data_IF_306142272679
#
_entry.id   IF_306142272679
#
_cell.length_a   1.000
_cell.length_b   1.000
_cell.length_c   1.000
_cell.angle_alpha   90.00
_cell.angle_beta   90.00
_cell.angle_gamma   90.00
#
_symmetry.space_group_name_H-M   'P 1'
#
loop_
_entity.id
_entity.type
_entity.pdbx_description
1 polymer ?
#
# COMPACT_ATOMS: atom_id res chain seq x y z
N UNK A 1 -6.63 -9.64 35.77
CA UNK A 1 -6.67 -8.31 34.99
C UNK A 1 -6.87 -8.20 33.25
N UNK A 2 -7.81 -7.36 33.11
CA UNK A 2 -8.09 -6.99 31.99
C UNK A 2 -6.67 -6.70 30.71
N UNK A 3 -6.55 -7.89 30.50
CA UNK A 3 -5.43 -7.29 28.94
C UNK A 3 -6.11 -6.40 28.42
N UNK A 4 -4.97 -5.20 28.70
CA UNK A 4 -5.42 -3.87 27.39
C UNK A 4 -4.80 -4.19 25.79
N UNK A 5 -5.73 -4.85 25.22
CA UNK A 5 -5.17 -5.00 24.02
C UNK A 5 -5.46 -3.73 23.30
N UNK A 6 -6.32 -2.52 23.75
CA UNK A 6 -6.17 -1.11 22.97
C UNK A 6 -4.99 -0.10 23.02
N UNK A 7 -4.23 -0.58 23.88
CA UNK A 7 -3.17 0.14 24.21
C UNK A 7 -2.26 0.40 22.67
N UNK A 8 -2.01 -0.67 22.35
CA UNK A 8 -1.72 -0.46 20.09
C UNK A 8 -2.61 -0.56 20.02
N UNK A 9 -2.00 -0.54 18.17
CA UNK A 9 -2.31 -0.87 17.32
C UNK A 9 -1.40 -1.42 16.09
N UNK A 10 -0.46 -1.88 16.86
CA UNK A 10 0.48 -3.11 16.20
C UNK A 10 0.47 -4.32 17.29
N UNK A 11 -0.14 -5.23 15.90
CA UNK A 11 -0.41 -6.71 15.85
C UNK A 11 0.35 -7.26 17.58
N UNK A 12 1.83 -6.94 16.54
CA UNK A 12 3.00 -7.88 16.87
C UNK A 12 3.67 -7.74 18.04
N UNK A 13 3.11 -6.78 18.67
CA UNK A 13 3.22 -6.35 20.31
C UNK A 13 2.18 -6.77 21.17
N UNK A 14 1.54 -7.31 20.76
CA UNK A 14 0.33 -8.27 21.46
C UNK A 14 0.67 -9.71 21.81
N UNK A 15 0.35 -10.09 22.98
CA UNK A 15 0.25 -11.75 23.27
C UNK A 15 -1.16 -12.17 22.98
N UNK A 16 -0.91 -13.64 23.02
CA UNK A 16 -2.10 -14.15 22.59
C UNK A 16 -3.51 -14.17 23.33
N UNK A 17 -3.28 -13.62 24.39
CA UNK A 17 -4.41 -13.34 25.16
C UNK A 17 -5.14 -12.32 24.74
N UNK A 18 -4.21 -10.93 25.02
CA UNK A 18 -5.18 -9.71 24.18
C UNK A 18 -4.94 -9.93 22.90
N UNK A 19 -4.66 -10.40 21.58
CA UNK A 19 -5.42 -11.26 20.42
C UNK A 19 -6.56 -12.00 20.64
N UNK A 20 -6.61 -12.69 21.42
CA UNK A 20 -7.75 -13.21 21.79
C UNK A 20 -8.91 -12.43 22.15
N UNK A 21 -8.88 -11.34 23.03
CA UNK A 21 -9.82 -10.43 23.97
C UNK A 21 -9.87 -9.13 22.46
N UNK A 22 -8.77 -8.78 21.43
CA UNK A 22 -9.35 -7.79 20.66
C UNK A 22 -10.31 -8.51 19.22
N UNK A 23 -10.28 -10.02 19.20
CA UNK A 23 -11.34 -10.29 17.74
C UNK A 23 -12.69 -10.49 18.59
N UNK A 24 -13.16 -10.66 20.01
CA UNK A 24 -14.01 -10.81 21.02
C UNK A 24 -14.41 -9.51 20.90
N UNK A 25 -13.82 -8.30 21.16
CA UNK A 25 -14.20 -6.90 21.37
C UNK A 25 -14.24 -6.35 19.66
N UNK A 26 -14.21 -7.02 18.74
CA UNK A 26 -14.49 -6.39 17.14
C UNK A 26 -13.87 -5.63 16.51
N UNK A 27 -12.20 -5.78 16.89
CA UNK A 27 -11.25 -5.48 16.56
C UNK A 27 -10.95 -6.23 15.00
N UNK A 28 -10.61 -4.87 13.81
CA UNK A 28 -10.26 -4.73 12.31
C UNK A 28 -8.90 -5.47 12.60
N UNK A 29 -8.55 -6.61 12.48
CA UNK A 29 -7.07 -6.88 11.87
C UNK A 29 -7.26 -6.17 10.10
N UNK A 30 -5.62 -5.45 9.94
CA UNK A 30 -5.29 -4.98 8.80
C UNK A 30 -3.87 -5.62 8.31
N UNK A 31 -3.74 -6.46 7.41
CA UNK A 31 -2.47 -6.54 6.60
C UNK A 31 -2.14 -5.73 5.32
N UNK A 32 -0.78 -5.07 5.64
CA UNK A 32 -0.25 -4.22 4.67
C UNK A 32 0.80 -4.86 3.91
N UNK A 33 0.37 -4.43 2.67
CA UNK A 33 1.51 -5.28 2.15
C UNK A 33 2.02 -4.27 0.84
N UNK A 34 3.55 -4.40 0.59
CA UNK A 34 4.05 -3.00 -0.42
C UNK A 34 5.09 -4.61 -1.64
N UNK A 35 6.11 -3.60 -1.81
CA UNK A 35 7.12 -4.50 -2.35
C UNK A 35 8.78 -4.32 -1.67
N UNK A 36 9.61 -5.24 -2.01
CA UNK A 36 10.94 -4.28 -2.22
C UNK A 36 11.25 -4.37 -3.45
N UNK A 37 11.03 -3.21 -4.20
CA UNK A 37 11.64 -2.47 -5.36
C UNK A 37 11.95 -1.51 -5.66
N UNK A 38 13.03 -1.75 -6.99
CA UNK A 38 13.57 -0.65 -7.26
C UNK A 38 12.86 0.62 -7.49
N UNK A 39 13.41 1.57 -6.64
CA UNK A 39 12.55 3.09 -6.88
C UNK A 39 13.76 4.36 -7.28
N UNK A 40 14.03 4.04 -8.71
CA UNK A 40 15.38 4.84 -9.33
C UNK A 40 16.61 4.48 -8.25
N UNK A 41 17.02 5.54 -8.38
CA UNK A 41 18.73 5.96 -7.66
C UNK A 41 17.94 6.81 -6.47
N UNK A 42 17.05 7.54 -6.34
CA UNK A 42 16.38 8.71 -5.12
C UNK A 42 15.83 8.26 -4.20
N UNK A 43 14.65 6.91 -4.38
CA UNK A 43 14.31 6.40 -2.93
C UNK A 43 15.02 4.89 -2.80
N UNK A 44 14.31 4.49 -1.45
CA UNK A 44 15.40 3.40 -0.85
C UNK A 44 14.01 2.26 -1.52
N UNK A 45 14.44 0.51 -1.84
CA UNK A 45 13.51 -0.11 -2.24
C UNK A 45 12.57 -0.39 -1.32
N UNK A 46 12.19 -0.34 -0.39
CA UNK A 46 11.23 -0.50 0.75
C UNK A 46 10.23 0.61 1.43
N UNK A 47 9.98 1.47 -0.42
CA UNK A 47 9.34 2.45 0.02
C UNK A 47 7.78 2.16 -0.45
N UNK A 48 7.38 0.91 -0.93
CA UNK A 48 5.88 1.00 -0.72
C UNK A 48 5.40 0.16 0.57
N UNK A 49 6.21 -0.49 1.31
CA UNK A 49 5.94 -0.93 2.40
C UNK A 49 5.76 0.04 4.09
N UNK A 50 7.26 0.72 3.75
CA UNK A 50 6.98 1.96 4.28
C UNK A 50 6.08 2.68 4.74
N UNK A 51 5.54 2.99 3.04
CA UNK A 51 4.70 4.20 3.09
C UNK A 51 3.46 3.49 3.01
N UNK A 52 2.71 2.77 3.36
CA UNK A 52 1.67 1.57 3.68
C UNK A 52 1.62 1.33 4.85
N UNK A 53 2.54 0.73 5.70
CA UNK A 53 2.79 0.86 6.75
C UNK A 53 2.60 2.44 7.98
N UNK A 54 3.16 2.98 7.35
CA UNK A 54 3.25 4.26 8.48
C UNK A 54 1.32 4.75 8.23
N UNK A 55 1.25 4.93 6.74
CA UNK A 55 -0.43 5.51 6.76
C UNK A 55 -1.09 4.33 7.78
N UNK A 56 -1.20 3.17 7.53
CA UNK A 56 -2.18 2.17 7.94
C UNK A 56 -2.03 2.36 9.63
N UNK A 57 -0.48 2.43 10.15
CA UNK A 57 -0.81 2.88 11.64
C UNK A 57 -1.38 4.11 11.85
N UNK A 58 -1.11 5.25 11.34
CA UNK A 58 -1.41 6.29 11.83
C UNK A 58 -2.74 6.59 11.64
N UNK A 59 -3.49 6.10 10.47
CA UNK A 59 -4.99 6.14 10.05
C UNK A 59 -5.51 5.21 11.16
N UNK A 60 -4.84 3.86 11.93
CA UNK A 60 -5.62 3.04 12.82
C UNK A 60 -5.64 3.99 14.19
N UNK A 61 -4.85 4.70 14.58
CA UNK A 61 -4.73 5.49 15.43
C UNK A 61 -5.90 6.69 15.98
N UNK A 62 -6.32 6.84 14.49
CA UNK A 62 -7.46 8.34 13.97
C UNK A 62 -8.67 7.39 14.12
N UNK A 63 -8.59 5.73 13.87
CA UNK A 63 -9.66 5.64 13.62
C UNK A 63 -10.33 5.41 15.40
N UNK A 64 -11.51 6.03 15.59
CA UNK A 64 -12.26 5.86 16.77
C UNK A 64 -13.01 4.34 17.14
N UNK A 65 -13.31 3.86 15.69
CA UNK A 65 -14.34 2.47 16.13
C UNK A 65 -14.38 1.79 14.65
N UNK A 66 -14.22 0.88 14.35
CA UNK A 66 -13.29 -0.02 15.41
C UNK A 66 -12.27 0.24 15.58
N UNK A 67 -11.68 -0.28 16.43
CA UNK A 67 -9.95 -0.86 17.27
C UNK A 67 -9.73 -1.57 15.91
N UNK A 68 -8.49 -0.83 15.29
CA UNK A 68 -8.29 -1.68 13.86
C UNK A 68 -6.66 -1.96 14.74
N UNK A 69 -5.95 -3.50 14.30
CA UNK A 69 -4.74 -3.85 14.14
C UNK A 69 -4.15 -4.22 13.08
N UNK A 70 -3.23 -3.44 12.81
CA UNK A 70 -2.26 -3.89 12.14
C UNK A 70 -1.41 -5.09 11.86
N UNK A 71 -1.08 -5.59 11.40
CA UNK A 71 -0.15 -6.96 11.50
C UNK A 71 1.16 -6.17 10.82
N UNK A 72 2.19 -7.52 11.44
CA UNK A 72 3.67 -7.24 10.41
C UNK A 72 3.54 -7.17 9.13
N UNK A 73 4.14 -6.46 8.63
CA UNK A 73 4.25 -6.09 7.11
C UNK A 73 5.08 -7.54 6.05
N UNK A 74 4.35 -8.14 5.64
CA UNK A 74 5.91 -9.10 4.76
C UNK A 74 6.06 -8.27 4.10
N UNK A 75 7.74 -8.47 3.90
CA UNK A 75 8.67 -7.73 2.97
C UNK A 75 8.73 -7.86 1.56
N UNK A 76 8.28 -8.78 1.35
CA UNK A 76 8.45 -9.01 -0.63
C UNK A 76 6.61 -9.14 -0.81
N UNK A 77 6.55 -8.13 -2.33
CA UNK A 77 5.15 -8.38 -3.08
C UNK A 77 5.65 -8.91 -4.44
N UNK A 78 4.72 -8.47 -5.72
CA UNK A 78 4.84 -9.14 -6.93
C UNK A 78 5.18 -8.06 -7.84
N UNK A 79 6.41 -7.55 -7.59
CA UNK A 79 7.30 -6.81 -9.16
C UNK A 79 8.05 -7.50 -10.16
N UNK A 80 7.55 -8.23 -10.99
CA UNK A 80 8.07 -8.93 -11.82
C UNK A 80 8.21 -7.62 -12.99
N UNK A 81 8.26 -6.68 -13.34
CA UNK A 81 7.99 -5.96 -13.83
C UNK A 81 9.69 -5.22 -13.66
N UNK A 82 9.93 -5.04 -12.73
CA UNK A 82 11.19 -4.42 -11.92
C UNK A 82 12.01 -5.54 -12.24
N UNK A 83 11.88 -6.52 -12.07
CA UNK A 83 12.99 -7.59 -11.52
C UNK A 83 14.37 -7.59 -12.63
N UNK A 84 14.14 -6.74 -13.50
CA UNK A 84 15.78 -6.48 -14.02
C UNK A 84 16.78 -5.57 -13.25
N UNK A 85 16.03 -5.06 -12.42
CA UNK A 85 16.93 -3.88 -11.40
C UNK A 85 17.26 -4.87 -10.17
N UNK A 86 19.08 -4.21 -9.92
CA UNK A 86 18.92 -4.78 -8.31
C UNK A 86 18.58 -4.14 -6.94
N UNK A 87 18.14 -4.48 -5.97
CA UNK A 87 17.65 -4.51 -5.38
C UNK A 87 16.06 -5.00 -5.15
N UNK A 88 15.97 -5.48 -6.10
CA UNK A 88 14.34 -5.70 -6.84
C UNK A 88 14.51 -7.20 -6.27
N UNK A 89 13.70 -7.65 -4.99
CA UNK A 89 12.86 -8.70 -4.78
C UNK A 89 11.41 -9.28 -4.96
N UNK A 90 10.90 -9.84 -6.10
CA UNK A 90 9.73 -9.79 -6.43
C UNK A 90 9.53 -11.88 -5.91
N UNK A 91 8.44 -11.82 -5.58
CA UNK A 91 7.55 -13.16 -5.34
C UNK A 91 6.62 -13.48 -6.99
N UNK A 92 6.47 -14.63 -6.97
CA UNK A 92 5.93 -15.43 -8.32
C UNK A 92 4.53 -14.99 -7.56
N UNK A 93 3.65 -15.08 -8.89
CA UNK A 93 1.94 -14.23 -8.25
C UNK A 93 1.87 -15.74 -7.52
N UNK A 94 1.95 -16.86 -7.79
CA UNK A 94 1.20 -18.51 -6.97
C UNK A 94 1.68 -17.95 -5.28
N UNK A 95 3.13 -17.61 -5.14
CA UNK A 95 3.41 -17.10 -3.39
C UNK A 95 2.81 -15.95 -2.99
N UNK A 96 2.81 -15.41 -3.87
CA UNK A 96 2.10 -14.12 -3.11
C UNK A 96 0.62 -13.87 -2.62
N UNK A 97 -0.52 -14.81 -3.45
CA UNK A 97 -1.49 -15.03 -3.48
C UNK A 97 -1.91 -16.42 -2.42
N UNK A 98 -0.71 -16.54 -2.56
CA UNK A 98 -1.08 -18.18 -1.26
C UNK A 98 -0.59 -17.73 -0.13
N UNK A 99 0.49 -16.67 -0.02
CA UNK A 99 0.83 -15.62 1.25
C UNK A 99 -0.53 -15.13 1.88
N UNK A 100 -0.91 -14.05 1.10
CA UNK A 100 -2.54 -13.28 1.72
C UNK A 100 -3.67 -14.54 1.75
N UNK A 101 -4.04 -15.42 0.99
CA UNK A 101 -4.69 -16.51 1.65
C UNK A 101 -4.68 -17.28 2.69
N UNK A 102 -2.94 -17.69 3.29
CA UNK A 102 -2.55 -18.33 4.56
C UNK A 102 -2.73 -17.26 5.45
N UNK A 103 -2.79 -16.00 5.21
CA UNK A 103 -3.07 -15.31 6.53
C UNK A 103 -4.43 -14.92 6.95
N UNK A 104 -5.51 -14.94 5.39
CA UNK A 104 -6.57 -14.54 6.26
C UNK A 104 -7.69 -15.90 6.60
N UNK A 105 -7.09 -17.09 5.91
CA UNK A 105 -7.60 -18.49 6.74
C UNK A 105 -7.24 -18.42 8.31
N UNK A 106 -6.03 -18.35 8.34
CA UNK A 106 -5.19 -18.61 9.80
C UNK A 106 -6.05 -17.20 10.43
N UNK A 107 -6.75 -15.85 10.76
CA UNK A 107 -7.10 -14.98 11.02
C UNK A 107 -8.56 -15.93 11.25
N UNK A 108 -9.59 -16.11 9.79
CA UNK A 108 -10.76 -16.74 9.94
C UNK A 108 -10.42 -18.03 11.19
N UNK A 109 -9.82 -18.89 10.80
CA UNK A 109 -9.80 -20.57 11.99
C UNK A 109 -9.71 -20.01 13.39
N UNK A 110 -9.35 -18.90 13.50
CA UNK A 110 -9.32 -17.77 14.94
C UNK A 110 -10.59 -17.24 15.37
N UNK A 111 -11.50 -16.82 14.39
CA UNK A 111 -12.89 -16.51 14.91
C UNK A 111 -12.52 -14.89 14.24
N UNK A 112 -11.66 -14.30 13.65
CA UNK A 112 -12.05 -12.75 13.18
C UNK A 112 -13.02 -13.41 11.71
N UNK A 113 -13.70 -12.03 11.53
CA UNK A 113 -14.20 -12.27 10.69
C UNK A 113 -14.17 -11.17 9.17
N UNK A 114 -13.26 -10.45 9.24
CA UNK A 114 -12.80 -9.48 8.07
C UNK A 114 -11.30 -9.51 8.20
N UNK A 115 -11.03 -9.33 7.17
CA UNK A 115 -9.58 -8.88 6.95
C UNK A 115 -9.51 -7.68 5.88
N UNK A 116 -8.63 -6.62 6.32
CA UNK A 116 -8.71 -5.60 4.98
C UNK A 116 -7.67 -5.48 5.07
N UNK A 117 -6.60 -5.88 3.25
CA UNK A 117 -5.50 -6.07 3.11
C UNK A 117 -5.30 -3.88 2.27
N UNK A 118 -4.08 -3.77 3.16
CA UNK A 118 -3.87 -2.30 2.38
C UNK A 118 -2.61 -2.21 1.66
N UNK A 119 -2.58 -2.13 0.53
CA UNK A 119 -1.82 -2.58 -0.54
C UNK A 119 -0.93 -0.77 -0.70
N UNK A 120 0.43 -0.43 -0.68
CA UNK A 120 1.14 0.18 -1.03
C UNK A 120 1.62 -0.04 -2.76
N UNK A 121 1.63 -1.03 -3.14
CA UNK A 121 2.35 -1.46 -4.38
C UNK A 121 1.19 -1.44 -5.58
N UNK A 122 1.31 -1.11 -6.77
CA UNK A 122 0.68 -1.07 -8.00
C UNK A 122 0.21 -2.54 -8.68
N UNK A 123 1.53 -3.28 -8.80
CA UNK A 123 1.59 -4.49 -9.09
C UNK A 123 1.00 -5.52 -8.58
N UNK A 124 0.39 -5.29 -7.03
CA UNK A 124 -0.23 -6.09 -6.55
C UNK A 124 -1.52 -6.34 -6.49
N UNK A 125 -1.90 -5.09 -7.28
CA UNK A 125 -3.33 -4.79 -7.38
C UNK A 125 -3.94 -5.98 -8.30
N UNK A 126 -3.44 -6.47 -9.20
CA UNK A 126 -4.34 -7.79 -10.22
C UNK A 126 -4.31 -8.71 -9.10
N UNK A 127 -3.04 -9.58 -7.95
CA UNK A 127 -2.74 -10.47 -7.71
C UNK A 127 -4.11 -10.53 -6.48
N UNK A 128 -4.15 -9.36 -6.11
CA UNK A 128 -4.84 -9.09 -4.84
C UNK A 128 -6.17 -9.24 -5.25
N UNK A 129 -7.00 -8.66 -6.37
CA UNK A 129 -8.70 -8.65 -6.67
C UNK A 129 -8.81 -9.85 -6.81
N UNK A 130 -7.54 -11.65 -7.56
CA UNK A 130 -7.74 -12.89 -7.55
C UNK A 130 -7.89 -13.13 -6.64
N UNK A 131 -6.70 -12.82 -5.24
CA UNK A 131 -7.23 -13.47 -3.96
C UNK A 131 -8.20 -13.14 -3.07
N UNK A 132 -8.94 -11.97 -3.28
CA UNK A 132 -9.81 -11.53 -2.54
C UNK A 132 -11.25 -11.96 -3.16
N UNK A 133 -11.02 -12.21 -4.36
CA UNK A 133 -12.18 -12.77 -5.00
C UNK A 133 -12.29 -14.06 -4.88
N UNK A 134 -11.38 -15.45 -5.05
CA UNK A 134 -11.29 -16.80 -3.97
C UNK A 134 -11.60 -16.60 -2.98
N UNK A 135 -11.08 -15.65 -2.35
CA UNK A 135 -11.42 -15.98 -0.89
C UNK A 135 -12.70 -15.52 -0.07
N UNK A 136 -13.68 -14.53 -0.86
CA UNK A 136 -14.75 -14.03 -0.25
C UNK A 136 -16.07 -15.15 -1.16
N UNK A 137 -15.47 -16.24 -2.13
CA UNK A 137 -16.23 -16.89 -2.49
C UNK A 137 -16.29 -18.49 -1.58
N UNK A 138 -15.29 -18.46 -0.77
CA UNK A 138 -15.00 -19.56 0.17
C UNK A 138 -15.46 -19.13 1.41
N UNK A 139 -16.46 -17.75 1.43
CA UNK A 139 -17.36 -17.13 2.51
C UNK A 139 -16.54 -16.49 3.68
N UNK A 140 -15.08 -16.01 3.35
CA UNK A 140 -13.99 -14.99 4.07
C UNK A 140 -14.75 -13.30 3.89
N UNK A 141 -14.82 -12.75 4.84
CA UNK A 141 -14.69 -11.32 4.69
C UNK A 141 -13.15 -10.46 4.27
N UNK A 142 -12.97 -10.52 3.28
CA UNK A 142 -11.73 -10.18 2.92
C UNK A 142 -12.18 -8.92 1.79
N UNK A 143 -11.06 -7.73 1.93
CA UNK A 143 -11.10 -6.87 1.15
C UNK A 143 -9.55 -6.09 1.09
N UNK A 144 -9.21 -5.68 0.03
CA UNK A 144 -8.63 -4.64 -0.20
C UNK A 144 -8.41 -3.36 -1.07
N UNK A 145 -7.64 -2.71 -0.41
CA UNK A 145 -7.58 -0.90 -0.78
C UNK A 145 -5.94 -0.63 -1.29
N UNK A 146 -6.17 0.28 -1.97
CA UNK A 146 -4.65 0.72 -1.95
C UNK A 146 -4.75 2.25 -0.90
N UNK A 147 -3.51 2.69 -0.27
CA UNK A 147 -3.49 3.43 0.80
C UNK A 147 -3.58 4.71 0.48
N UNK A 148 -3.45 4.96 -0.70
CA UNK A 148 -3.66 6.57 -1.22
C UNK A 148 -4.99 6.51 -2.43
N UNK A 149 -5.48 5.39 -2.49
CA UNK A 149 -6.88 5.12 -3.24
C UNK A 149 -8.18 6.28 -2.78
N UNK A 150 -8.36 6.29 -1.18
CA UNK A 150 -9.54 6.59 -0.46
C UNK A 150 -9.49 8.01 -0.63
N UNK A 151 -8.29 8.66 -0.93
CA UNK A 151 -8.05 10.36 -0.27
C UNK A 151 -7.62 10.97 -1.71
N UNK A 152 -7.82 10.03 -2.89
CA UNK A 152 -6.89 10.29 -4.41
C UNK A 152 -7.53 11.58 -4.62
N UNK A 153 -9.02 12.09 -4.41
CA UNK A 153 -9.14 13.65 -5.11
C UNK A 153 -8.62 14.74 -4.47
N UNK A 154 -8.09 14.49 -3.34
CA UNK A 154 -8.06 15.75 -2.27
C UNK A 154 -6.79 15.66 -2.24
N UNK A 155 -5.78 14.68 -2.51
CA UNK A 155 -4.37 14.94 -2.29
C UNK A 155 -3.80 15.39 -3.81
N UNK A 156 -4.26 14.72 -4.75
CA UNK A 156 -4.16 15.16 -6.42
C UNK A 156 -4.11 16.99 -6.18
N UNK A 157 -5.00 17.40 -5.68
CA UNK A 157 -5.64 19.26 -5.98
C UNK A 157 -3.89 19.51 -4.85
N UNK A 158 -3.30 18.67 -3.84
CA UNK A 158 -2.30 19.38 -2.85
C UNK A 158 -1.01 18.75 -3.70
N UNK A 159 -0.94 17.99 -4.47
CA UNK A 159 -0.11 17.44 -5.22
C UNK A 159 0.49 18.37 -6.37
N UNK A 160 1.91 19.32 -6.31
CA UNK A 160 2.50 19.51 -7.86
C UNK A 160 2.88 18.84 -8.92
N UNK A 161 1.84 19.81 -9.79
CA UNK A 161 1.74 19.10 -10.99
C UNK A 161 0.65 17.79 -11.74
N UNK A 162 -0.10 17.54 -10.00
CA UNK A 162 -1.39 16.54 -10.02
C UNK A 162 -0.78 15.70 -10.92
N UNK A 163 -1.87 15.06 -11.65
CA UNK A 163 -1.90 13.71 -12.23
C UNK A 163 -0.52 13.55 -13.16
N UNK A 164 0.07 14.77 -13.58
CA UNK A 164 1.34 14.26 -14.22
C UNK A 164 2.50 14.16 -13.87
N UNK A 165 2.41 14.01 -12.23
CA UNK A 165 3.59 13.92 -11.27
C UNK A 165 3.64 12.47 -10.96
N UNK A 166 2.24 12.26 -10.98
CA UNK A 166 2.18 10.38 -10.62
C UNK A 166 2.62 9.73 -11.77
N UNK A 167 3.25 8.43 -10.82
CA UNK A 167 3.46 7.13 -11.48
C UNK A 167 4.17 6.42 -10.41
N UNK A 168 5.90 6.53 -10.98
CA UNK A 168 6.85 5.23 -9.88
C UNK A 168 7.95 6.07 -9.82
N UNK A 169 8.27 5.70 -8.01
CA UNK A 169 9.20 6.99 -7.49
C UNK A 169 9.09 7.83 -8.04
N UNK A 170 7.47 9.06 -7.88
CA UNK A 170 7.41 9.97 -8.74
C UNK A 170 7.00 11.12 -6.89
N UNK A 171 6.13 11.75 -7.98
CA UNK A 171 6.02 13.36 -6.60
C UNK A 171 5.54 12.71 -5.74
N UNK A 172 4.66 11.93 -5.87
CA UNK A 172 3.67 11.38 -4.51
C UNK A 172 4.59 10.68 -3.37
N UNK A 173 4.99 9.91 -4.15
CA UNK A 173 6.39 8.28 -3.55
C UNK A 173 7.15 9.55 -2.97
N UNK A 174 7.57 10.74 -3.38
CA UNK A 174 9.22 10.93 -3.17
C UNK A 174 8.75 12.09 -2.34
N UNK A 175 7.35 12.72 -1.90
CA UNK A 175 7.47 13.63 -0.82
C UNK A 175 6.65 13.05 0.06
N UNK A 176 5.78 11.91 0.07
CA UNK A 176 6.13 10.62 1.49
C UNK A 176 6.78 10.28 1.79
N UNK A 177 8.34 10.03 1.58
CA UNK A 177 9.22 9.42 1.83
C UNK A 177 10.39 10.57 2.43
N UNK A 178 10.28 11.92 2.26
CA UNK A 178 10.98 12.53 2.69
C UNK A 178 9.78 13.43 3.75
N UNK A 179 8.99 13.06 3.87
CA UNK A 179 8.33 13.03 5.41
C UNK A 179 8.65 12.06 6.20
N UNK A 180 8.30 10.68 6.04
CA UNK A 180 8.22 9.57 6.69
C UNK A 180 9.68 9.03 7.11
N UNK A 181 10.79 9.45 6.79
CA UNK A 181 12.33 9.15 7.00
C UNK A 181 13.31 9.71 7.75
N UNK A 182 13.65 9.11 8.28
CA UNK A 182 14.60 9.96 9.25
C UNK A 182 15.53 11.42 8.92
N UNK A 183 15.46 12.20 9.26
CA UNK A 183 15.74 13.93 8.91
C UNK A 183 17.27 13.32 7.47
N UNK A 184 18.33 12.55 8.17
CA UNK A 184 19.33 12.58 7.57
C UNK A 184 19.51 11.71 5.94
N UNK A 185 18.39 11.06 6.00
CA UNK A 185 18.04 10.04 4.55
C UNK A 185 16.94 10.90 3.91
N UNK A 186 15.86 11.83 4.29
CA UNK A 186 15.61 12.75 4.10
C UNK A 186 16.29 13.71 3.09
N UNK A 187 17.08 14.44 4.29
CA UNK A 187 18.23 15.06 3.07
C UNK A 187 19.02 14.09 2.30
N UNK A 188 19.43 13.31 2.05
CA UNK A 188 19.88 12.36 0.85
C UNK A 188 19.10 12.37 -0.16
N UNK A 189 17.53 12.06 0.12
CA UNK A 189 16.43 12.04 -0.98
C UNK A 189 16.72 13.39 -1.32
N UNK A 190 16.48 14.57 -1.23
CA UNK A 190 16.64 15.89 -1.57
C UNK A 190 17.18 15.82 -2.27
N UNK A 191 18.73 15.84 -2.00
CA UNK A 191 19.59 16.19 -2.44
C UNK A 191 19.36 15.41 -3.70
N UNK A 192 19.53 14.16 -4.03
CA UNK A 192 19.42 13.22 -5.42
C UNK A 192 17.98 13.43 -6.19
N UNK A 193 17.16 14.37 -6.08
CA UNK A 193 16.23 14.52 -6.92
C UNK A 193 16.31 16.25 -7.48
N UNK A 194 17.17 16.77 -6.92
CA UNK A 194 17.40 18.20 -6.99
C UNK A 194 17.23 18.46 -8.88
N UNK A 195 18.09 17.91 -9.70
CA UNK A 195 18.04 17.70 -11.05
C UNK A 195 17.13 16.62 -11.78
N UNK A 196 16.33 15.96 -10.87
CA UNK A 196 15.70 15.22 -12.20
C UNK A 196 14.95 15.68 -12.71
N UNK A 197 14.73 15.65 -14.12
CA UNK A 197 14.01 16.25 -14.99
C UNK A 197 12.51 14.99 -15.16
N UNK A 198 11.63 16.04 -15.64
CA UNK A 198 10.54 15.49 -15.33
C UNK A 198 10.32 14.26 -16.54
N UNK A 199 9.19 13.02 -15.92
CA UNK A 199 9.37 12.23 -17.06
C UNK A 199 7.49 11.88 -16.92
N UNK A 200 7.19 11.91 -17.72
CA UNK A 200 5.74 11.90 -18.46
C UNK A 200 5.56 9.98 -17.98
N UNK A 201 4.25 10.03 -18.16
CA UNK A 201 3.84 8.56 -18.01
C UNK A 201 3.86 8.45 -19.41
N UNK A 202 4.01 6.74 -19.80
CA UNK A 202 4.69 6.02 -21.66
C UNK A 202 3.06 6.67 -21.93
N UNK A 203 2.99 6.22 -23.15
CA UNK A 203 1.82 6.57 -23.78
C UNK A 203 0.73 5.27 -23.56
N UNK A 204 1.24 3.58 -23.22
CA UNK A 204 0.67 2.73 -23.23
C UNK A 204 -0.15 2.94 -21.77
N UNK A 205 0.36 3.10 -20.11
CA UNK A 205 -0.15 4.19 -19.21
C UNK A 205 -0.66 5.08 -19.01
N UNK A 206 -0.90 5.97 -20.94
CA UNK A 206 -1.84 7.30 -20.39
C UNK A 206 -3.52 6.57 -20.47
N UNK A 207 -4.54 7.14 -19.75
CA UNK A 207 -5.99 6.72 -19.91
C UNK A 207 -6.44 7.02 -21.24
N UNK A 208 -5.69 7.88 -22.00
CA UNK A 208 -6.22 8.19 -23.27
C UNK A 208 -5.07 7.86 -24.16
N UNK A 209 -4.31 7.41 -23.86
CA UNK A 209 -3.34 6.28 -25.36
C UNK A 209 -3.92 5.75 -26.20
N UNK A 210 -3.91 5.77 -27.22
CA UNK A 210 -4.00 4.87 -28.37
C UNK A 210 -3.39 3.69 -28.70
N UNK A 211 -2.74 3.45 -27.11
CA UNK A 211 -1.47 1.99 -27.52
C UNK A 211 -2.88 1.19 -27.36
N UNK A 212 -2.60 -0.19 -28.31
CA UNK A 212 -3.74 -1.31 -28.10
C UNK A 212 -2.79 -2.16 -27.33
N UNK A 213 -1.54 -1.97 -26.26
CA UNK A 213 -1.24 -2.92 -25.63
C UNK A 213 -1.96 -3.24 -24.10
N UNK A 214 -2.48 -1.75 -23.92
CA UNK A 214 -2.62 -1.19 -22.95
C UNK A 214 -4.25 -1.61 -22.32
N UNK A 215 -5.35 -2.26 -23.42
CA UNK A 215 -6.38 -2.69 -22.92
C UNK A 215 -6.07 -4.16 -22.46
N UNK A 216 -5.09 -4.34 -23.04
CA UNK A 216 -4.83 -6.04 -23.19
C UNK A 216 -4.04 -6.47 -21.91
N UNK A 217 -3.46 -5.46 -21.14
CA UNK A 217 -3.02 -5.15 -19.77
C UNK A 217 -1.59 -5.95 -19.91
N UNK A 218 -0.88 -6.63 -20.65
CA UNK A 218 0.23 -6.62 -21.31
C UNK A 218 1.39 -6.13 -21.27
N UNK A 219 1.28 -4.25 -20.68
CA UNK A 219 2.22 -3.68 -20.69
C UNK A 219 2.99 -3.44 -19.45
N UNK A 220 2.91 -3.94 -18.83
CA UNK A 220 3.98 -4.19 -17.39
C UNK A 220 5.07 -4.58 -17.39
N UNK A 221 5.24 -5.61 -18.61
CA UNK A 221 6.76 -5.86 -18.60
C UNK A 221 7.97 -5.30 -19.30
N UNK A 222 6.68 -4.65 -20.11
CA UNK A 222 7.99 -3.08 -21.17
C UNK A 222 8.14 -1.75 -20.32
N UNK A 223 7.65 -1.88 -19.04
CA UNK A 223 7.62 -0.35 -18.75
C UNK A 223 9.05 0.11 -17.98
N UNK A 224 9.51 -0.50 -17.91
CA UNK A 224 11.09 -0.05 -17.54
C UNK A 224 12.13 -1.08 -17.96
N UNK A 225 12.56 -1.04 -19.30
CA UNK A 225 13.82 -1.85 -19.91
C UNK A 225 15.31 -1.84 -19.26
N UNK A 226 15.81 -2.99 -19.18
CA UNK A 226 17.24 -2.75 -19.05
C UNK A 226 17.74 -1.59 -19.04
N UNK A 227 18.50 -1.21 -18.28
CA UNK A 227 18.79 0.29 -18.28
C UNK A 227 18.53 1.77 -17.87
N UNK A 228 17.34 1.27 -18.06
CA UNK A 228 15.96 2.51 -17.73
C UNK A 228 16.54 3.42 -16.11
N UNK A 229 16.26 4.43 -16.41
CA UNK A 229 16.82 5.18 -15.12
C UNK A 229 15.85 4.96 -13.61
N UNK A 230 14.60 4.49 -14.42
CA UNK A 230 13.36 3.71 -13.18
C UNK A 230 12.77 4.51 -12.52
N UNK A 231 12.27 5.72 -12.90
CA UNK A 231 10.99 6.75 -12.45
C UNK A 231 9.89 7.13 -13.48
N UNK A 232 9.01 7.25 -13.37
CA UNK A 232 7.91 8.09 -14.13
C UNK A 232 6.66 8.98 -12.69
N UNK A 233 7.43 10.59 -13.68
CA UNK A 233 6.89 11.58 -13.17
C UNK A 233 8.05 12.55 -12.47
N UNK A 234 7.23 13.19 -11.61
CA UNK A 234 8.32 14.59 -11.60
C UNK A 234 8.74 14.38 -9.98
N UNK A 235 9.60 13.66 -9.71
CA UNK A 235 10.27 13.90 -8.08
C UNK A 235 10.57 15.18 -7.55
N UNK A 236 11.57 15.62 -8.17
CA UNK A 236 12.13 17.03 -8.34
C UNK A 236 10.93 18.25 -7.41
N UNK A 237 9.50 18.10 -7.56
CA UNK A 237 8.64 19.08 -7.25
C UNK A 237 8.20 18.42 -5.88
N UNK A 238 8.68 17.60 -5.02
CA UNK A 238 8.70 16.56 -4.50
C UNK A 238 9.14 17.23 -2.58
N UNK A 239 8.50 18.15 -2.02
CA UNK A 239 9.03 18.28 -0.81
C UNK A 239 8.66 17.85 0.70
N UNK A 240 9.25 18.10 1.88
CA UNK A 240 8.48 17.20 3.38
C UNK A 240 7.35 17.92 3.62
N UNK A 241 6.98 19.15 3.30
CA UNK A 241 5.66 20.22 3.08
C UNK A 241 4.68 19.49 2.90
N UNK A 242 5.21 19.15 1.48
CA UNK A 242 3.95 18.61 0.24
C UNK A 242 3.66 17.03 1.02
N UNK A 243 4.78 16.67 1.30
CA UNK A 243 4.37 15.27 2.03
C UNK A 243 4.26 15.11 3.20
N UNK A 244 4.07 15.84 4.22
CA UNK A 244 2.86 15.68 5.24
C UNK A 244 1.74 16.32 4.97
N UNK A 245 1.39 16.81 3.99
CA UNK A 245 0.42 17.28 3.89
C UNK A 245 -0.28 16.26 2.80
N UNK A 246 0.08 15.10 1.95
CA UNK A 246 -0.39 14.27 1.82
C UNK A 246 -0.30 13.13 2.38
N UNK A 247 0.62 13.01 3.74
CA UNK A 247 0.25 12.17 4.77
C UNK A 247 -1.53 12.11 5.36
N UNK A 248 -1.46 13.14 5.82
CA UNK A 248 -2.62 13.79 6.59
C UNK A 248 -3.56 13.17 6.09
N UNK A 249 -3.64 13.75 4.44
CA UNK A 249 -4.96 13.31 3.94
C UNK A 249 -5.06 12.10 3.65
N UNK A 250 -4.43 11.20 3.31
CA UNK A 250 -4.05 9.78 2.98
C UNK A 250 -4.33 8.85 4.31
N UNK A 251 -3.80 9.61 5.40
CA UNK A 251 -4.29 8.86 7.22
C UNK A 251 -5.56 9.22 7.24
N UNK A 252 -6.41 10.33 6.73
CA UNK A 252 -7.71 10.62 7.29
C UNK A 252 -8.50 9.99 6.33
N UNK A 253 -8.51 9.79 5.50
CA UNK A 253 -9.31 8.88 4.09
C UNK A 253 -9.42 7.72 4.38
N UNK A 254 -8.23 6.99 5.07
CA UNK A 254 -7.58 5.96 5.30
C UNK A 254 -8.35 5.20 6.68
N UNK A 255 -8.41 6.14 7.64
CA UNK A 255 -9.14 6.13 8.77
C UNK A 255 -10.66 6.08 8.75
N UNK A 256 -11.45 6.76 7.88
CA UNK A 256 -12.69 6.73 7.47
C UNK A 256 -13.21 5.81 6.36
N UNK A 257 -12.23 4.86 5.51
CA UNK A 257 -12.03 4.05 5.19
C UNK A 257 -12.46 2.55 5.87
N UNK A 258 -11.78 2.73 7.14
CA UNK A 258 -12.11 1.52 8.20
C UNK A 258 -13.29 1.39 8.52
N UNK A 259 -13.42 2.48 8.99
CA UNK A 259 -15.13 2.75 9.74
C UNK A 259 -15.92 2.33 8.75
N UNK A 260 -15.88 2.56 7.72
CA UNK A 260 -17.10 2.22 6.58
C UNK A 260 -16.74 0.35 6.27
N UNK A 261 -15.43 0.09 6.00
CA UNK A 261 -15.50 -1.53 5.75
C UNK A 261 -16.16 -2.29 6.86
N UNK A 262 -15.60 -1.71 8.39
CA UNK A 262 -15.93 -2.35 9.55
C UNK A 262 -17.47 -2.56 9.54
N UNK A 263 -18.28 -1.65 9.19
CA UNK A 263 -19.38 -1.20 8.97
C UNK A 263 -20.34 -2.35 8.26
N UNK A 264 -19.66 -2.24 6.77
CA UNK A 264 -20.75 -2.93 6.00
C UNK A 264 -21.07 -4.27 6.13
N UNK A 265 -21.97 -4.64 5.77
CA UNK A 265 -22.56 -5.88 5.84
C UNK A 265 -21.99 -6.67 5.12
N UNK A 266 -21.24 -8.02 5.38
CA UNK A 266 -20.96 -9.41 5.43
C UNK A 266 -21.74 -10.04 4.08
N UNK A 267 -21.49 -9.91 2.79
CA UNK A 267 -21.98 -10.51 1.92
C UNK A 267 -21.50 -11.89 1.74
N UNK A 268 -21.17 -12.23 2.42
CA UNK A 268 -20.19 -13.57 2.47
C UNK A 268 -21.32 -14.73 2.76
N UNK A 269 -21.55 -15.75 1.28
CA UNK A 269 -22.61 -16.43 1.65
C UNK A 269 -22.16 -17.31 2.75
N UNK A 270 -23.38 -17.96 3.66
CA UNK A 270 -23.07 -18.58 4.77
C UNK A 270 -22.87 -20.35 3.75
N UNK A 271 -21.78 -20.60 4.33
CA UNK A 271 -21.27 -22.05 4.16
C UNK A 271 -21.82 -22.95 4.18
#
# INVERSE_FOLDING_TARGET
MHEDWRRTHEWGTLTRAEIAAARDGGALPVLTVGSVEQHANHLPVDTDTVSAWRVAIAAAERCADPHVLVLPPPSFGFSPHHRAFAGTITLSLETFVAMVSDVADSLHRTGFRRLLVVNGHGGNQGPLTAACTALVSRGLGVGFVNYFSPGEKEWLEKLPGGLRGVGHACAYETAMQLTLRAPAEAERIAARIRNLPPRLTPSYLDGNSPDPLKPAGAAWAAIFPAGDVGYIGDPAVATSEVGATLFELSVAALARFYADFAAAPLRVGAA
#
